data_IF_023579090239
#
_entry.id   IF_023579090239
#
_cell.length_a   1.000
_cell.length_b   1.000
_cell.length_c   1.000
_cell.angle_alpha   90.00
_cell.angle_beta   90.00
_cell.angle_gamma   90.00
#
_symmetry.space_group_name_H-M   'P 1'
#
loop_
_entity.id
_entity.type
_entity.pdbx_description
1 polymer ?
#
# COMPACT_ATOMS: atom_id res chain seq x y z
N UNK A 1 28.41 -1.83 2.87
CA UNK A 1 27.52 -2.43 3.76
C UNK A 1 26.35 -1.42 4.49
N UNK A 2 26.22 -0.90 4.99
CA UNK A 2 25.24 0.48 5.73
C UNK A 2 24.64 0.77 4.69
N UNK A 3 24.65 1.12 2.85
CA UNK A 3 23.66 1.58 2.16
C UNK A 3 22.59 0.98 1.83
N UNK A 4 23.10 -0.44 2.12
CA UNK A 4 21.78 -1.69 2.18
C UNK A 4 20.98 -1.59 2.82
N UNK A 5 21.67 -1.56 4.17
CA UNK A 5 20.18 -1.35 5.57
C UNK A 5 19.00 -0.31 5.13
N UNK A 6 19.69 0.80 5.19
CA UNK A 6 18.82 2.49 5.38
C UNK A 6 17.85 2.29 3.85
N UNK A 7 18.16 1.40 2.76
CA UNK A 7 17.65 1.08 1.79
C UNK A 7 16.13 0.12 1.87
N UNK A 8 16.86 -0.98 2.80
CA UNK A 8 15.67 -2.14 3.23
C UNK A 8 14.61 -1.37 4.11
N UNK A 9 15.20 -0.15 5.29
CA UNK A 9 14.66 0.40 6.30
C UNK A 9 13.34 1.22 5.23
N UNK A 10 13.99 1.70 4.70
CA UNK A 10 12.95 2.99 4.17
C UNK A 10 11.77 2.77 3.43
N UNK A 11 12.28 1.01 2.75
CA UNK A 11 11.21 0.40 1.93
C UNK A 11 9.90 -0.10 2.86
N UNK A 12 10.06 -0.11 4.45
CA UNK A 12 9.35 -0.21 5.48
C UNK A 12 8.57 1.24 5.65
N UNK A 13 8.64 2.20 5.34
CA UNK A 13 7.99 3.46 5.73
C UNK A 13 6.80 3.38 5.10
N UNK A 14 5.99 3.07 3.88
CA UNK A 14 4.55 3.77 3.79
C UNK A 14 4.10 2.61 4.35
N UNK A 15 4.70 1.12 4.48
CA UNK A 15 4.16 0.40 6.27
C UNK A 15 3.72 0.72 7.33
N UNK A 16 4.95 1.46 7.88
CA UNK A 16 4.58 2.31 9.01
C UNK A 16 3.31 3.36 9.04
N UNK A 17 3.32 4.10 7.98
CA UNK A 17 2.26 5.00 7.44
C UNK A 17 1.23 4.51 7.95
N UNK A 18 1.18 3.19 7.33
CA UNK A 18 -0.38 2.61 7.37
C UNK A 18 -0.33 1.98 8.40
N UNK A 19 0.14 2.08 9.11
CA UNK A 19 -0.01 1.18 10.59
C UNK A 19 -0.19 2.00 11.25
N UNK A 20 0.21 3.89 11.78
CA UNK A 20 -0.24 4.74 12.20
C UNK A 20 -1.57 5.06 11.73
N UNK A 21 -2.14 5.09 10.40
CA UNK A 21 -3.18 5.53 9.82
C UNK A 21 -3.93 4.47 10.69
N UNK A 22 -3.94 3.08 10.64
CA UNK A 22 -5.02 2.01 11.07
C UNK A 22 -5.02 2.39 13.26
N UNK A 23 -3.96 2.69 13.48
CA UNK A 23 -4.26 3.14 14.75
C UNK A 23 -4.94 4.26 15.21
N UNK A 24 -4.35 5.14 14.31
CA UNK A 24 -5.79 6.36 14.63
C UNK A 24 -7.00 5.88 14.14
N UNK A 25 -7.31 5.37 13.17
CA UNK A 25 -8.67 4.81 12.65
C UNK A 25 -8.89 4.01 13.78
N UNK A 26 -8.65 3.11 14.72
CA UNK A 26 -9.17 2.11 15.54
C UNK A 26 -9.37 3.21 16.62
N UNK A 27 -8.70 4.17 17.21
CA UNK A 27 -8.90 5.22 18.35
C UNK A 27 -9.87 6.17 18.00
N UNK A 28 -9.86 6.65 17.01
CA UNK A 28 -10.90 7.49 16.78
C UNK A 28 -12.39 6.76 16.46
N UNK A 29 -12.80 5.46 16.09
CA UNK A 29 -14.21 4.59 15.96
C UNK A 29 -14.20 4.38 17.47
N UNK A 30 -13.29 4.03 18.41
CA UNK A 30 -13.54 3.86 19.78
C UNK A 30 -14.20 5.18 20.36
N UNK A 31 -13.21 6.30 20.47
CA UNK A 31 -13.69 7.40 21.19
C UNK A 31 -14.57 8.21 20.36
N UNK A 32 -15.36 8.16 19.19
CA UNK A 32 -16.70 8.50 18.90
C UNK A 32 -17.66 7.70 18.87
N UNK A 33 -17.67 6.38 19.45
CA UNK A 33 -18.68 4.89 19.57
C UNK A 33 -18.94 5.05 18.30
N UNK A 34 -18.37 4.96 16.73
CA UNK A 34 -19.13 4.40 15.79
C UNK A 34 -18.49 2.98 15.27
N UNK A 35 -19.42 2.92 14.12
CA UNK A 35 -19.17 1.44 14.10
C UNK A 35 -17.82 1.71 12.73
N UNK A 36 -17.31 0.18 12.75
CA UNK A 36 -16.65 0.01 11.46
C UNK A 36 -17.44 -0.01 10.00
N UNK A 37 -17.10 0.57 9.13
CA UNK A 37 -17.14 0.38 7.66
C UNK A 37 -16.41 -0.64 7.42
N UNK A 38 -17.15 -1.33 6.10
CA UNK A 38 -16.64 -2.80 6.13
C UNK A 38 -14.97 -2.10 4.53
N UNK A 39 -14.72 -1.44 4.45
CA UNK A 39 -13.69 -0.67 3.97
C UNK A 39 -12.09 -0.53 5.24
N UNK A 40 -12.97 -0.39 6.10
CA UNK A 40 -11.92 -0.23 7.30
C UNK A 40 -11.60 -1.69 8.04
N UNK A 41 -12.46 -2.78 7.66
CA UNK A 41 -12.31 -3.87 8.13
C UNK A 41 -10.94 -4.28 7.09
N UNK A 42 -11.29 -4.44 5.66
CA UNK A 42 -10.53 -4.75 4.57
C UNK A 42 -9.41 -4.05 4.94
N UNK A 43 -9.28 -3.23 5.42
CA UNK A 43 -7.76 -2.34 5.45
C UNK A 43 -6.96 -2.93 6.30
N UNK A 44 -7.67 -3.31 7.62
CA UNK A 44 -7.57 -3.76 9.11
C UNK A 44 -6.61 -5.02 8.69
N UNK A 45 -7.79 -6.31 7.45
CA UNK A 45 -7.33 -7.24 7.36
C UNK A 45 -5.96 -7.25 6.52
N UNK A 46 -5.48 -6.59 5.14
CA UNK A 46 -5.01 -5.98 4.35
C UNK A 46 -3.04 -5.72 4.97
N UNK A 47 -3.43 -5.34 6.45
CA UNK A 47 -2.16 -4.91 7.13
C UNK A 47 -1.12 -5.72 7.07
N UNK A 48 -2.08 -6.56 8.03
CA UNK A 48 -1.30 -7.80 8.69
C UNK A 48 -0.51 -8.88 7.46
N UNK A 49 -1.71 -9.05 6.38
CA UNK A 49 -0.96 -9.89 5.32
C UNK A 49 0.21 -9.09 4.42
N UNK A 50 0.69 -7.69 5.06
CA UNK A 50 1.87 -6.94 4.28
C UNK A 50 2.65 -7.04 4.86
N UNK A 51 2.31 -7.43 6.36
CA UNK A 51 3.40 -7.79 7.02
C UNK A 51 4.07 -8.93 6.94
N UNK A 52 3.42 -10.21 6.97
CA UNK A 52 3.71 -11.48 6.38
C UNK A 52 3.98 -11.58 5.34
N UNK A 53 3.59 -10.99 4.25
CA UNK A 53 4.21 -10.66 3.17
C UNK A 53 5.38 -10.22 2.96
N UNK A 54 6.02 -8.85 3.90
CA UNK A 54 7.95 -8.90 4.62
C UNK A 54 8.20 -9.90 5.18
N UNK A 55 7.76 -10.58 6.18
CA UNK A 55 8.34 -11.41 6.91
C UNK A 55 8.37 -12.80 6.19
N UNK A 56 7.83 -13.00 5.21
CA UNK A 56 7.92 -13.94 4.08
C UNK A 56 9.52 -14.00 3.27
N UNK A 57 9.07 -12.65 2.29
CA UNK A 57 10.31 -12.22 1.40
C UNK A 57 10.12 -10.48 1.24
N UNK A 58 11.31 -9.68 1.28
CA UNK A 58 11.32 -8.47 1.54
C UNK A 58 10.57 -8.24 -0.22
N UNK A 59 10.93 -8.96 -1.17
CA UNK A 59 10.32 -8.09 -2.64
C UNK A 59 8.98 -8.91 -2.81
N UNK A 60 8.27 -9.65 -2.01
CA UNK A 60 6.68 -9.54 -1.98
C UNK A 60 6.17 -8.61 -1.10
N UNK A 61 6.96 -7.90 -0.21
CA UNK A 61 6.40 -7.47 0.56
C UNK A 61 6.35 -5.84 -0.07
N UNK A 62 7.42 -5.66 -0.60
CA UNK A 62 7.20 -4.51 -1.61
C UNK A 62 5.86 -4.29 -2.58
N UNK A 63 6.02 -5.39 -3.52
CA UNK A 63 5.06 -5.73 -4.42
C UNK A 63 3.59 -5.32 -3.93
N UNK A 64 3.29 -6.40 -2.55
CA UNK A 64 2.05 -6.81 -1.96
C UNK A 64 1.69 -5.05 -1.55
N UNK A 65 2.54 -4.43 -0.56
CA UNK A 65 1.90 -3.23 -0.46
C UNK A 65 2.35 -1.85 -1.21
N UNK A 66 2.34 -2.03 -2.35
CA UNK A 66 2.38 -1.55 -3.73
C UNK A 66 0.30 -1.58 -4.51
N UNK A 67 0.41 -2.85 -4.02
CA UNK A 67 -0.63 -3.41 -4.61
C UNK A 67 -1.74 -3.21 -3.57
N UNK A 68 -1.91 -3.16 -2.34
CA UNK A 68 -2.30 -2.31 -1.38
C UNK A 68 -2.64 -0.71 -1.31
N UNK A 69 -1.99 0.09 -1.81
CA UNK A 69 -1.79 1.51 -1.78
C UNK A 69 -2.91 1.23 -3.12
N UNK A 70 -2.87 0.75 -4.51
CA UNK A 70 -3.39 1.05 -5.51
C UNK A 70 -5.10 0.55 -4.90
N UNK A 71 -4.78 -0.60 -4.48
CA UNK A 71 -6.52 -0.87 -3.98
C UNK A 71 -7.03 0.28 -3.03
N UNK A 72 -6.49 0.90 -2.01
CA UNK A 72 -6.89 1.76 -1.64
C UNK A 72 -6.98 3.25 -2.15
N UNK A 73 -6.24 3.65 -3.29
CA UNK A 73 -6.20 4.33 -4.19
C UNK A 73 -8.23 4.41 -4.82
N UNK A 74 -8.20 2.95 -5.19
CA UNK A 74 -9.79 2.55 -5.77
C UNK A 74 -10.87 2.87 -5.06
N UNK A 75 -10.13 3.36 -3.65
CA UNK A 75 -11.65 3.53 -2.05
C UNK A 75 -12.08 2.20 -2.22
N UNK A 76 -11.62 0.74 -2.08
CA UNK A 76 -11.65 -0.36 -1.75
C UNK A 76 -11.43 -0.71 -0.22
N UNK A 77 -10.11 0.04 0.32
CA UNK A 77 -9.82 -0.13 1.70
C UNK A 77 -9.60 1.70 2.10
N UNK A 78 -9.75 2.26 3.34
CA UNK A 78 -9.77 3.12 4.24
C UNK A 78 -9.05 2.64 5.81
N UNK A 79 -8.10 3.71 5.58
CA UNK A 79 -7.31 3.75 7.27
C UNK A 79 -8.43 5.35 7.38
N UNK A 80 -9.40 5.43 7.28
CA UNK A 80 -9.55 7.36 7.92
C UNK A 80 -10.81 6.58 8.27
N UNK A 81 -11.02 7.32 9.30
CA UNK A 81 -13.03 7.58 9.68
C UNK A 81 -13.48 8.06 8.64
N UNK A 82 -13.07 9.37 8.22
CA UNK A 82 -13.95 10.14 6.92
C UNK A 82 -13.43 9.81 5.79
N UNK A 83 -14.06 8.97 4.70
CA UNK A 83 -14.03 8.60 3.49
C UNK A 83 -14.03 9.04 2.52
N UNK A 84 -12.92 10.35 2.64
CA UNK A 84 -12.72 11.46 1.51
C UNK A 84 -12.53 11.19 0.41
N UNK A 85 -13.75 10.78 -0.18
CA UNK A 85 -13.15 10.66 -2.09
C UNK A 85 -13.26 11.65 -2.60
N UNK A 86 -12.31 11.99 -3.43
CA UNK A 86 -12.64 13.29 -4.89
C UNK A 86 -12.92 12.63 -6.11
N UNK A 87 -14.02 12.70 -7.14
CA UNK A 87 -14.09 13.04 -8.24
C UNK A 87 -13.33 13.33 -9.36
N UNK A 88 -12.49 12.76 -9.77
CA UNK A 88 -12.21 13.40 -11.29
C UNK A 88 -13.34 13.52 -12.52
N UNK A 89 -13.85 14.81 -12.84
CA UNK A 89 -14.86 14.84 -13.59
C UNK A 89 -14.06 15.45 -15.20
N UNK A 90 -14.24 14.68 -15.77
CA UNK A 90 -13.87 15.28 -17.47
C UNK A 90 -15.04 15.66 -18.02
N UNK A 91 -14.76 17.18 -18.50
CA UNK A 91 -16.21 17.86 -19.38
C UNK A 91 -16.49 18.98 -18.70
N UNK A 92 -17.30 20.25 -19.49
CA UNK A 92 -17.50 21.43 -19.27
C UNK A 92 -18.70 21.82 -19.61
N UNK A 93 -19.63 20.50 -19.48
CA UNK A 93 -20.67 20.91 -19.82
C UNK A 93 -22.13 20.52 -18.60
N UNK A 94 -22.92 21.30 -18.73
CA UNK A 94 -23.27 21.77 -17.12
C UNK A 94 -24.56 21.13 -17.23
N UNK A 95 -24.71 19.83 -17.39
CA UNK A 95 -25.79 19.16 -17.20
C UNK A 95 -25.71 17.18 -17.01
N UNK A 96 -24.00 16.99 -17.41
CA UNK A 96 -24.00 15.63 -16.79
C UNK A 96 -22.19 15.86 -16.74
N UNK A 97 -22.04 15.70 -15.49
CA UNK A 97 -20.57 14.86 -14.78
C UNK A 97 -20.74 14.20 -14.49
N UNK A 98 -19.67 13.29 -15.65
CA UNK A 98 -19.81 11.91 -15.74
C UNK A 98 -18.16 11.71 -14.79
N UNK A 99 -18.17 11.45 -13.73
CA UNK A 99 -17.15 10.92 -12.94
C UNK A 99 -16.12 10.14 -13.63
N UNK A 100 -15.11 10.25 -14.18
CA UNK A 100 -14.33 9.54 -14.03
C UNK A 100 -13.70 8.49 -13.75
N UNK A 101 -13.39 8.99 -12.24
CA UNK A 101 -12.92 8.44 -11.28
C UNK A 101 -13.35 8.73 -9.77
N UNK A 102 -13.06 7.98 -9.08
CA UNK A 102 -13.43 8.46 -7.51
C UNK A 102 -12.05 7.54 -6.81
N UNK A 103 -11.29 8.38 -6.23
CA UNK A 103 -10.52 7.89 -5.49
C UNK A 103 -10.09 8.42 -3.99
N UNK A 104 -9.25 8.07 -3.40
CA UNK A 104 -8.75 8.73 -1.97
C UNK A 104 -7.57 9.39 -2.30
N UNK A 105 -7.16 10.81 -2.61
CA UNK A 105 -6.15 11.55 -2.52
C UNK A 105 -5.16 11.22 -1.63
N UNK A 106 -5.30 11.17 -0.60
CA UNK A 106 -4.21 10.66 0.50
C UNK A 106 -3.22 9.06 0.00
N UNK A 107 -4.07 8.04 -0.58
CA UNK A 107 -3.35 7.04 -1.03
C UNK A 107 -2.63 6.93 -2.01
N UNK A 108 -2.78 8.57 -3.35
CA UNK A 108 -2.02 9.17 -4.07
C UNK A 108 -0.67 9.27 -3.62
N UNK A 109 -0.68 10.37 -2.93
CA UNK A 109 0.23 10.92 -2.03
C UNK A 109 1.40 9.46 -1.20
N UNK A 110 1.10 8.15 -0.65
CA UNK A 110 1.70 6.98 -0.14
C UNK A 110 2.00 5.95 -1.11
N UNK A 111 1.26 6.36 -2.24
CA UNK A 111 1.49 5.33 -3.68
C UNK A 111 2.86 6.14 -4.25
N UNK A 112 2.54 7.34 -4.44
CA UNK A 112 4.64 8.54 -4.24
C UNK A 112 5.31 8.25 -4.17
N UNK A 113 5.03 8.37 -2.53
CA UNK A 113 6.22 7.98 -1.63
C UNK A 113 6.89 6.72 -1.70
N UNK A 114 5.65 5.46 -2.04
CA UNK A 114 6.30 4.24 -2.29
C UNK A 114 7.42 4.04 -3.15
N UNK A 115 6.64 4.87 -4.23
CA UNK A 115 7.24 4.34 -6.08
C UNK A 115 8.76 5.26 -5.55
N UNK A 116 8.80 6.54 -5.55
CA UNK A 116 10.02 6.63 -4.83
C UNK A 116 11.10 6.26 -4.30
N UNK A 117 10.62 5.87 -3.36
CA UNK A 117 11.90 4.54 -1.93
C UNK A 117 11.60 3.25 -2.72
N UNK A 118 10.65 2.96 -3.08
CA UNK A 118 10.99 1.30 -3.92
C UNK A 118 10.92 1.42 -5.01
N UNK A 119 11.20 2.11 -5.93
CA UNK A 119 11.05 2.62 -7.73
C UNK A 119 12.08 1.31 -8.35
N UNK A 120 13.04 0.74 -7.57
CA UNK A 120 14.00 -0.32 -7.77
C UNK A 120 13.86 -1.22 -8.05
N UNK A 121 12.65 -1.72 -7.44
CA UNK A 121 11.71 -3.08 -7.17
C UNK A 121 11.07 -3.50 -8.34
N UNK A 122 10.41 -1.98 -8.76
CA UNK A 122 9.67 -1.98 -9.69
C UNK A 122 10.10 -2.03 -11.06
N UNK A 123 11.06 -1.34 -11.10
CA UNK A 123 12.19 -1.50 -12.47
C UNK A 123 12.63 -2.91 -12.57
N UNK A 124 13.41 -3.55 -11.27
CA UNK A 124 13.37 -4.84 -11.62
C UNK A 124 12.37 -5.97 -11.90
N UNK A 125 11.30 -5.23 -12.03
CA UNK A 125 10.06 -6.53 -12.23
C UNK A 125 10.69 -7.03 -13.88
N UNK A 126 11.09 -5.55 -14.77
CA UNK A 126 10.77 -5.67 -16.13
C UNK A 126 11.96 -7.15 -16.54
N UNK A 127 12.78 -7.43 -15.46
CA UNK A 127 13.88 -7.85 -15.79
C UNK A 127 13.53 -9.65 -15.65
N UNK A 128 13.70 -10.56 -16.19
CA UNK A 128 13.82 -12.23 -15.64
C UNK A 128 14.31 -12.86 -15.01
N UNK A 129 15.55 -12.45 -14.44
CA UNK A 129 16.41 -12.76 -13.32
C UNK A 129 15.52 -12.23 -11.87
N UNK A 130 14.41 -11.14 -11.70
CA UNK A 130 13.57 -10.92 -10.83
C UNK A 130 12.89 -11.94 -10.51
N UNK A 131 12.21 -12.48 -11.47
CA UNK A 131 11.04 -13.41 -11.37
C UNK A 131 11.65 -14.76 -10.84
N UNK A 132 12.88 -15.20 -11.28
CA UNK A 132 13.27 -16.41 -10.66
C UNK A 132 14.08 -16.26 -9.71
N UNK A 133 14.29 -15.45 -9.01
CA UNK A 133 14.49 -14.87 -7.67
C UNK A 133 13.53 -15.09 -6.71
N UNK A 134 12.01 -14.55 -7.59
CA UNK A 134 11.12 -14.08 -6.17
C UNK A 134 10.68 -15.77 -6.38
N UNK A 135 10.74 -16.57 -6.83
CA UNK A 135 10.42 -17.99 -6.80
C UNK A 135 11.21 -18.90 -6.48
N UNK A 136 12.44 -18.66 -5.87
CA UNK A 136 13.50 -19.59 -5.62
C UNK A 136 12.98 -19.80 -3.80
N UNK A 137 13.05 -21.21 -3.85
CA UNK A 137 13.04 -21.90 -2.22
C UNK A 137 13.13 -21.22 -1.19
N UNK A 138 12.91 -20.45 -0.36
CA UNK A 138 13.35 -19.45 0.67
C UNK A 138 14.64 -19.96 1.91
N UNK A 139 14.84 -21.70 1.46
CA UNK A 139 15.79 -22.46 2.75
C UNK A 139 16.83 -23.22 1.80
N UNK A 140 17.54 -22.98 0.38
CA UNK A 140 18.36 -23.14 0.19
C UNK A 140 19.55 -22.03 -0.10
N UNK A 141 20.31 -22.25 1.30
CA UNK A 141 21.43 -21.54 1.81
C UNK A 141 22.60 -22.90 1.05
N UNK A 142 23.08 -21.99 0.18
CA UNK A 142 24.32 -22.73 -0.53
C UNK A 142 24.82 -22.86 0.50
N UNK A 143 25.46 -24.39 0.89
CA UNK A 143 26.54 -24.88 1.22
C UNK A 143 27.02 -25.18 0.24
N UNK A 144 28.63 -23.68 0.25
CA UNK A 144 30.21 -23.91 -0.48
C UNK A 144 30.73 -22.81 0.45
#
# INVERSE_FOLDING_TARGET
>A
MKENKIKYLLDFVPLIILTISAVVLIWTVIANHTGFLWKHIVGLVVLPLNYFAFWWRHKVGVLALGLTLIIGLLSLLSYSHSVTTSSLTIGKTSDSQIPFFYGQPIFLLWLLIHFIVSGRHYVAIATSNYWKDLFKKPFQTSNN
#
